data_IF_729086192583
#
_entry.id   IF_729086192583
#
_cell.length_a   1.000
_cell.length_b   1.000
_cell.length_c   1.000
_cell.angle_alpha   90.00
_cell.angle_beta   90.00
_cell.angle_gamma   90.00
#
_symmetry.space_group_name_H-M   'P 1'
#
loop_
_entity.id
_entity.type
_entity.pdbx_description
1 polymer ?
#
# COMPACT_ATOMS: atom_id res chain seq x y z
N UNK A 1 46.78 -79.96 30.12
CA UNK A 1 45.25 -80.37 29.63
C UNK A 1 44.37 -79.09 30.54
N UNK A 2 43.85 -78.63 29.71
CA UNK A 2 43.08 -78.60 28.24
C UNK A 2 42.66 -76.86 27.72
N UNK A 3 42.94 -76.40 26.48
CA UNK A 3 42.94 -75.44 26.16
C UNK A 3 42.19 -75.64 24.74
N UNK A 4 40.95 -74.75 24.83
CA UNK A 4 39.76 -74.61 23.71
C UNK A 4 39.46 -73.02 24.59
N UNK A 5 39.01 -72.05 23.77
CA UNK A 5 38.63 -71.85 22.00
C UNK A 5 38.54 -70.13 22.01
N UNK A 6 39.15 -69.65 21.40
CA UNK A 6 39.36 -68.92 20.65
C UNK A 6 37.77 -68.74 19.89
N UNK A 7 37.70 -67.22 19.54
CA UNK A 7 36.94 -66.07 18.85
C UNK A 7 35.64 -66.28 18.48
N UNK A 8 34.93 -65.55 18.87
CA UNK A 8 33.45 -65.25 18.31
C UNK A 8 32.34 -64.50 19.36
N UNK A 9 32.60 -63.11 19.42
CA UNK A 9 31.90 -62.19 18.60
C UNK A 9 31.69 -61.38 18.78
N UNK A 10 32.07 -60.52 17.37
CA UNK A 10 32.27 -59.28 17.40
C UNK A 10 31.48 -58.90 16.91
N UNK A 11 30.30 -58.33 18.17
CA UNK A 11 28.90 -57.68 17.70
C UNK A 11 29.09 -55.86 17.03
N UNK A 12 28.09 -56.44 15.73
CA UNK A 12 28.18 -55.39 14.62
C UNK A 12 27.51 -54.07 15.52
N UNK A 13 28.15 -53.04 15.68
CA UNK A 13 27.24 -51.78 16.20
C UNK A 13 25.95 -51.33 15.29
N UNK A 14 25.75 -52.03 14.26
CA UNK A 14 25.12 -51.35 13.39
C UNK A 14 23.49 -51.95 12.65
N UNK A 15 23.30 -53.42 13.10
CA UNK A 15 22.47 -54.04 13.17
C UNK A 15 21.21 -54.13 14.00
N UNK A 16 21.35 -53.27 14.91
CA UNK A 16 20.51 -53.39 15.84
C UNK A 16 19.42 -51.50 15.31
N UNK A 17 20.35 -50.71 15.43
CA UNK A 17 19.64 -49.11 14.66
C UNK A 17 19.17 -49.49 13.40
N UNK A 18 19.47 -50.19 12.59
CA UNK A 18 18.80 -50.54 10.96
C UNK A 18 17.69 -51.63 11.20
N UNK A 19 17.45 -51.80 12.31
CA UNK A 19 16.62 -53.05 12.44
C UNK A 19 15.02 -52.24 13.10
N UNK A 20 15.64 -51.84 13.95
CA UNK A 20 14.74 -50.05 14.76
C UNK A 20 14.12 -49.41 13.68
N UNK A 21 15.19 -48.45 12.58
CA UNK A 21 14.65 -48.09 11.80
C UNK A 21 13.55 -48.72 10.50
N UNK A 22 14.04 -49.84 10.36
CA UNK A 22 13.04 -50.81 9.57
C UNK A 22 11.75 -51.36 9.92
N UNK A 23 11.57 -51.41 11.37
CA UNK A 23 11.08 -51.88 12.38
C UNK A 23 9.87 -50.60 12.49
N UNK A 24 10.32 -50.09 12.91
CA UNK A 24 9.75 -48.24 12.62
C UNK A 24 8.92 -47.80 11.45
N UNK A 25 9.68 -48.01 10.00
CA UNK A 25 8.97 -48.11 8.94
C UNK A 25 7.61 -49.43 8.59
N UNK A 26 7.43 -50.29 9.73
CA UNK A 26 6.04 -50.76 9.25
C UNK A 26 5.17 -50.62 9.83
N UNK A 27 4.20 -50.23 9.09
CA UNK A 27 2.65 -49.81 9.95
C UNK A 27 3.07 -48.76 10.93
N UNK A 28 3.12 -47.23 10.52
CA UNK A 28 2.16 -46.32 11.49
C UNK A 28 0.97 -46.85 11.87
N UNK A 29 0.80 -47.13 13.51
CA UNK A 29 -0.88 -47.84 13.53
C UNK A 29 -1.63 -46.42 13.55
N UNK A 30 -2.78 -46.38 13.15
CA UNK A 30 -3.96 -45.77 13.55
C UNK A 30 -4.00 -44.64 14.58
N UNK A 31 -3.22 -45.25 15.77
CA UNK A 31 -3.05 -44.61 16.69
C UNK A 31 -2.20 -43.24 16.48
N UNK A 32 -0.31 -43.86 16.04
CA UNK A 32 0.51 -42.73 15.78
C UNK A 32 -0.15 -41.97 15.10
N UNK A 33 -1.23 -42.42 13.61
CA UNK A 33 -1.27 -41.31 12.70
C UNK A 33 -1.80 -39.74 13.49
N UNK A 34 -3.04 -40.54 14.60
CA UNK A 34 -4.29 -39.39 15.41
C UNK A 34 -2.99 -38.92 16.59
N UNK A 35 -2.76 -39.38 16.88
CA UNK A 35 -1.47 -38.20 17.82
C UNK A 35 -0.29 -37.43 17.15
N UNK A 36 0.22 -37.60 15.84
CA UNK A 36 0.30 -36.58 14.71
C UNK A 36 -0.09 -35.74 14.08
N UNK A 37 -1.67 -36.16 14.24
CA UNK A 37 -2.78 -35.28 13.73
C UNK A 37 -2.96 -34.24 15.39
N UNK A 38 -2.76 -35.13 16.44
CA UNK A 38 -3.13 -34.01 17.58
C UNK A 38 -1.76 -33.55 17.42
N UNK A 39 -0.74 -33.43 17.34
CA UNK A 39 0.45 -32.67 17.63
C UNK A 39 0.53 -31.29 16.80
N UNK A 40 -0.11 -31.84 15.42
CA UNK A 40 0.28 -31.01 14.44
C UNK A 40 -0.97 -30.13 14.68
N UNK A 41 -2.10 -30.21 15.15
CA UNK A 41 -3.27 -29.10 16.08
C UNK A 41 -3.03 -28.20 16.92
N UNK A 42 -2.09 -28.97 17.80
CA UNK A 42 -1.78 -28.06 18.77
C UNK A 42 -0.88 -27.22 18.65
N UNK A 43 0.26 -27.86 18.05
CA UNK A 43 1.31 -26.87 17.06
C UNK A 43 0.70 -26.14 16.43
N UNK A 44 -0.63 -26.04 15.49
CA UNK A 44 -1.24 -25.13 14.67
C UNK A 44 -1.99 -24.18 15.66
N UNK A 45 -2.85 -24.75 16.78
CA UNK A 45 -3.36 -23.60 17.88
C UNK A 45 -2.74 -22.50 18.35
N UNK A 46 -1.35 -23.39 18.77
CA UNK A 46 0.01 -22.30 18.84
C UNK A 46 0.42 -21.52 18.22
N UNK A 47 0.59 -21.54 16.75
CA UNK A 47 1.10 -20.79 16.19
C UNK A 47 -0.09 -19.63 15.57
N UNK A 48 -0.99 -20.07 15.87
CA UNK A 48 -2.58 -19.27 15.33
C UNK A 48 -2.29 -18.49 16.51
N UNK A 49 -2.71 -18.48 17.99
CA UNK A 49 -1.93 -17.94 19.24
C UNK A 49 -1.13 -16.47 19.11
N UNK A 50 -0.09 -17.17 18.95
CA UNK A 50 1.42 -16.19 18.56
C UNK A 50 1.26 -15.53 17.44
N UNK A 51 0.62 -15.29 16.16
CA UNK A 51 -0.06 -14.84 15.48
C UNK A 51 -1.05 -13.83 15.55
N UNK A 52 -1.89 -13.88 16.39
CA UNK A 52 -2.88 -13.19 17.14
C UNK A 52 -2.26 -12.17 17.90
N UNK A 53 -1.45 -12.69 18.99
CA UNK A 53 -0.87 -11.98 19.62
C UNK A 53 0.72 -10.76 19.13
N UNK A 54 1.43 -11.59 17.55
CA UNK A 54 1.82 -10.29 17.29
C UNK A 54 1.06 -9.26 16.79
N UNK A 55 -0.03 -9.48 16.22
CA UNK A 55 -0.80 -8.80 15.32
C UNK A 55 -1.34 -7.78 16.41
N UNK A 56 -1.80 -8.02 17.76
CA UNK A 56 -2.02 -7.24 19.26
C UNK A 56 -0.68 -6.27 19.05
N UNK A 57 0.44 -6.76 19.64
CA UNK A 57 1.26 -5.95 19.57
C UNK A 57 1.78 -4.91 18.08
N UNK A 58 1.76 -5.53 17.05
CA UNK A 58 1.78 -4.58 15.74
C UNK A 58 0.10 -3.10 15.86
N UNK A 59 -0.52 -3.35 16.36
CA UNK A 59 -1.60 -2.63 16.84
C UNK A 59 -1.15 -1.42 17.72
N UNK A 60 -0.72 -1.97 18.71
CA UNK A 60 -0.13 -1.23 19.82
C UNK A 60 0.87 -0.39 19.32
N UNK A 61 2.22 -0.98 18.57
CA UNK A 61 2.88 0.01 18.35
C UNK A 61 2.22 1.07 17.42
N UNK A 62 1.49 0.52 16.19
CA UNK A 62 0.75 1.61 15.17
C UNK A 62 0.09 2.96 15.98
N UNK A 63 -0.57 2.06 17.24
CA UNK A 63 -1.47 3.26 18.19
C UNK A 63 -0.25 4.24 18.86
N UNK A 64 0.49 3.37 19.24
CA UNK A 64 2.11 4.69 19.50
C UNK A 64 2.08 5.84 18.87
N UNK A 65 2.80 5.24 17.50
CA UNK A 65 3.08 5.82 16.52
C UNK A 65 2.27 7.12 15.81
N UNK A 66 1.15 6.74 15.64
CA UNK A 66 0.02 7.46 15.84
C UNK A 66 0.02 8.76 16.37
N UNK A 67 -0.18 8.23 17.89
CA UNK A 67 -0.29 9.18 18.94
C UNK A 67 0.98 9.97 19.14
N UNK A 68 2.86 9.78 18.85
CA UNK A 68 3.66 10.25 18.96
C UNK A 68 3.48 11.42 17.80
N UNK A 69 2.88 10.73 16.07
CA UNK A 69 2.54 11.27 15.54
C UNK A 69 1.68 12.60 15.80
N UNK A 70 0.57 12.40 16.05
CA UNK A 70 -0.31 13.25 16.78
C UNK A 70 -0.08 14.62 17.45
N UNK A 71 0.45 14.14 18.07
CA UNK A 71 0.98 15.49 19.53
C UNK A 71 2.42 15.91 18.85
N UNK A 72 2.78 15.84 17.89
CA UNK A 72 4.11 16.78 17.25
C UNK A 72 3.19 17.29 15.72
N UNK A 73 2.27 16.49 15.10
CA UNK A 73 1.48 17.67 14.23
C UNK A 73 0.88 18.74 14.01
N UNK A 74 -0.09 18.40 15.32
CA UNK A 74 -0.80 19.49 16.25
C UNK A 74 0.23 20.97 16.51
N UNK A 75 1.35 20.70 16.84
CA UNK A 75 2.00 21.89 17.19
C UNK A 75 2.94 22.16 15.53
N UNK A 76 2.97 21.54 14.91
CA UNK A 76 3.63 21.82 13.37
C UNK A 76 2.41 22.41 12.39
N UNK A 77 0.90 22.13 12.42
CA UNK A 77 0.27 22.87 12.10
C UNK A 77 -0.42 24.14 12.26
N UNK A 78 0.01 24.41 14.21
CA UNK A 78 0.13 25.41 14.21
C UNK A 78 1.15 26.67 13.84
N UNK A 79 2.50 25.96 13.77
CA UNK A 79 3.77 26.32 13.10
C UNK A 79 3.36 26.99 11.63
N UNK A 80 2.78 25.80 11.08
CA UNK A 80 2.90 26.10 9.37
C UNK A 80 1.73 27.32 8.97
N UNK A 81 0.71 27.39 9.93
CA UNK A 81 -0.22 27.96 9.85
C UNK A 81 0.33 29.50 10.39
N UNK A 82 0.90 29.75 11.07
CA UNK A 82 1.94 31.02 12.00
C UNK A 82 2.78 31.22 10.69
N UNK A 83 3.32 30.02 9.55
CA UNK A 83 4.54 30.37 8.45
C UNK A 83 3.61 31.07 7.78
N UNK A 84 2.54 30.11 7.09
CA UNK A 84 1.77 30.79 5.63
C UNK A 84 1.02 32.28 6.19
N UNK A 85 0.99 32.71 7.54
CA UNK A 85 0.22 34.01 7.76
C UNK A 85 1.44 35.11 7.43
N UNK A 86 2.82 34.82 8.46
CA UNK A 86 3.59 35.54 8.42
C UNK A 86 3.91 35.20 7.02
N UNK A 87 4.02 34.80 5.88
CA UNK A 87 4.71 34.34 4.70
C UNK A 87 3.89 35.31 3.84
N UNK A 88 2.72 35.41 3.93
CA UNK A 88 1.50 36.25 3.08
C UNK A 88 1.72 37.57 3.67
N UNK A 89 1.92 37.57 4.76
CA UNK A 89 2.04 39.51 5.60
C UNK A 89 3.34 39.74 4.70
N UNK A 90 4.49 38.96 4.54
CA UNK A 90 5.61 39.45 4.20
C UNK A 90 5.92 39.36 2.24
N UNK A 91 5.50 38.76 1.87
CA UNK A 91 4.97 39.48 0.36
C UNK A 91 4.41 40.21 0.06
N UNK A 92 3.35 40.93 0.53
CA UNK A 92 2.29 41.82 0.77
C UNK A 92 3.06 43.10 0.59
N UNK A 93 4.09 43.40 1.80
CA UNK A 93 5.07 43.66 2.14
C UNK A 93 6.09 44.52 1.31
N UNK A 94 6.30 43.26 0.22
CA UNK A 94 7.52 43.04 -0.26
C UNK A 94 7.36 43.14 -1.91
N UNK A 95 5.48 43.45 -2.17
CA UNK A 95 5.07 43.79 -3.27
C UNK A 95 5.09 45.45 -3.11
N UNK A 96 4.59 46.07 -2.16
CA UNK A 96 4.68 47.29 -2.22
C UNK A 96 5.63 47.70 -2.27
N UNK A 97 7.12 47.45 -1.66
CA UNK A 97 8.12 47.91 -1.29
C UNK A 97 8.79 48.19 -2.83
N UNK A 98 8.21 46.80 -3.91
CA UNK A 98 8.76 46.90 -5.11
C UNK A 98 7.68 48.04 -5.93
N UNK A 99 7.25 48.08 -5.64
CA UNK A 99 6.17 49.04 -5.74
C UNK A 99 6.98 50.25 -5.70
N UNK A 100 6.84 50.60 -4.87
CA UNK A 100 7.72 52.34 -4.36
C UNK A 100 9.13 52.21 -5.15
N UNK A 101 9.89 51.23 -4.80
CA UNK A 101 11.39 51.14 -5.64
C UNK A 101 10.57 51.25 -7.01
N UNK A 102 10.09 50.76 -7.88
CA UNK A 102 9.93 50.65 -9.28
C UNK A 102 9.50 52.59 -9.34
N UNK A 103 8.35 53.16 -8.27
CA UNK A 103 8.18 54.39 -8.77
C UNK A 103 9.57 55.46 -8.45
N UNK A 104 10.57 55.39 -7.81
CA UNK A 104 11.17 55.97 -7.36
C UNK A 104 12.34 55.97 -8.54
N UNK A 105 12.35 54.88 -9.46
CA UNK A 105 13.36 55.14 -10.89
C UNK A 105 12.43 55.33 -12.14
N UNK A 106 11.54 56.26 -11.78
CA UNK A 106 10.35 56.85 -12.36
C UNK A 106 9.41 56.31 -13.39
N UNK A 107 9.47 55.10 -12.96
CA UNK A 107 7.96 54.33 -13.63
C UNK A 107 6.61 54.67 -13.28
N UNK A 108 5.66 54.77 -14.27
CA UNK A 108 4.44 55.51 -13.82
C UNK A 108 4.04 54.54 -12.58
N UNK A 109 3.04 54.92 -11.85
CA UNK A 109 2.32 53.98 -10.77
C UNK A 109 1.85 52.81 -11.40
N UNK A 110 0.88 53.07 -12.80
CA UNK A 110 0.02 51.76 -13.06
C UNK A 110 0.99 50.97 -13.95
N UNK A 111 2.51 51.14 -14.12
CA UNK A 111 3.65 49.99 -14.80
C UNK A 111 3.51 49.42 -13.41
N UNK A 112 4.37 49.98 -12.61
CA UNK A 112 5.07 49.46 -11.16
C UNK A 112 3.76 48.53 -10.78
N UNK A 113 2.36 48.70 -10.91
CA UNK A 113 0.91 47.90 -10.16
C UNK A 113 1.39 46.49 -11.41
N UNK A 114 1.13 47.04 -12.80
CA UNK A 114 1.15 45.95 -13.28
C UNK A 114 2.26 44.69 -13.21
N UNK A 115 3.76 45.24 -13.29
CA UNK A 115 4.84 44.68 -13.38
C UNK A 115 4.83 43.70 -11.96
N UNK A 116 4.50 44.43 -10.24
CA UNK A 116 3.59 43.78 -9.77
C UNK A 116 2.66 42.62 -9.31
N UNK A 117 1.93 42.88 -10.51
CA UNK A 117 0.78 42.05 -10.48
C UNK A 117 1.21 40.75 -11.90
N UNK A 118 1.90 41.16 -12.56
CA UNK A 118 2.52 40.03 -13.84
C UNK A 118 3.69 39.34 -12.82
N UNK A 119 4.02 39.71 -11.99
CA UNK A 119 5.02 38.57 -10.83
C UNK A 119 4.35 38.05 -10.18
N UNK A 120 3.38 38.32 -9.70
CA UNK A 120 2.20 37.87 -8.67
C UNK A 120 1.89 36.46 -9.45
N UNK A 121 0.98 36.74 -10.68
CA UNK A 121 0.69 35.72 -11.37
C UNK A 121 1.53 34.91 -11.67
N UNK A 122 2.40 34.88 -12.00
CA UNK A 122 3.59 34.40 -12.68
C UNK A 122 4.14 33.11 -11.43
N UNK A 123 3.95 34.03 -9.85
CA UNK A 123 4.40 32.72 -9.08
C UNK A 123 3.03 32.08 -8.59
N UNK A 124 1.77 32.36 -9.01
CA UNK A 124 0.87 31.83 -8.54
C UNK A 124 0.18 30.68 -9.94
N UNK A 125 0.83 30.63 -11.02
CA UNK A 125 0.72 29.87 -12.16
C UNK A 125 1.95 28.81 -11.45
N UNK A 126 3.19 29.43 -11.45
CA UNK A 126 4.01 28.09 -10.89
C UNK A 126 3.76 27.14 -9.77
N UNK A 127 2.97 27.96 -8.61
CA UNK A 127 2.16 27.22 -7.34
C UNK A 127 1.37 26.59 -7.97
N UNK A 128 0.90 26.68 -8.51
CA UNK A 128 -0.99 26.04 -8.96
C UNK A 128 -0.14 24.99 -9.92
N UNK A 129 1.10 25.04 -11.09
CA UNK A 129 1.41 24.27 -11.31
C UNK A 129 2.06 22.79 -10.70
N UNK A 130 2.83 23.11 -9.99
CA UNK A 130 3.94 22.02 -9.08
C UNK A 130 2.31 21.40 -7.82
N UNK A 131 1.55 21.76 -7.49
CA UNK A 131 0.27 21.61 -6.63
C UNK A 131 -0.36 20.25 -7.91
N UNK A 132 -0.33 21.14 -8.85
CA UNK A 132 -1.13 19.86 -9.76
C UNK A 132 -0.24 18.41 -9.78
N UNK A 133 1.10 18.47 -9.93
CA UNK A 133 1.92 17.84 -10.06
C UNK A 133 2.33 17.04 -8.85
N UNK A 134 2.08 17.47 -7.38
CA UNK A 134 2.11 16.99 -6.46
C UNK A 134 1.11 16.29 -6.32
N UNK A 135 -0.48 16.59 -6.77
CA UNK A 135 -1.72 15.63 -7.14
C UNK A 135 -1.42 14.24 -8.08
N UNK A 136 -0.46 14.20 -8.78
CA UNK A 136 -0.21 13.13 -9.93
C UNK A 136 0.58 11.95 -8.85
N UNK A 137 1.29 12.69 -8.00
CA UNK A 137 2.27 11.59 -7.20
C UNK A 137 0.69 10.72 -6.19
N UNK A 138 -0.27 11.64 -5.00
CA UNK A 138 -0.93 11.16 -4.65
C UNK A 138 -2.07 10.27 -4.89
N UNK A 139 -2.21 10.46 -6.05
CA UNK A 139 -3.53 9.38 -6.77
C UNK A 139 -2.47 7.43 -6.45
N UNK A 140 -2.96 7.27 -5.32
CA UNK A 140 -2.89 5.83 -4.80
C UNK A 140 -3.03 4.72 -5.92
N UNK A 141 -2.99 4.88 -7.37
CA UNK A 141 -2.99 4.06 -7.93
C UNK A 141 -2.69 2.54 -8.03
N UNK A 142 -1.80 2.59 -7.47
CA UNK A 142 -0.99 1.06 -6.72
C UNK A 142 -2.33 0.33 -5.51
N UNK A 143 -2.01 1.38 -4.43
CA UNK A 143 -3.24 0.81 -3.32
C UNK A 143 -4.55 0.45 -3.85
N UNK A 144 -4.92 1.84 -4.63
CA UNK A 144 -6.38 1.67 -5.26
C UNK A 144 -6.61 -0.30 -5.93
N UNK A 145 -5.35 -0.88 -6.80
CA UNK A 145 -5.08 -1.83 -7.82
C UNK A 145 -5.13 -2.90 -6.77
N UNK A 146 -4.67 -2.67 -5.60
CA UNK A 146 -4.46 -4.06 -4.76
C UNK A 146 -5.15 -3.82 -3.83
N UNK A 147 -5.88 -3.04 -3.16
CA UNK A 147 -7.58 -3.11 -2.43
C UNK A 147 -8.24 -3.96 -3.48
N UNK A 148 -8.49 -3.49 -4.67
CA UNK A 148 -9.70 -4.28 -5.49
C UNK A 148 -8.93 -5.48 -5.98
N UNK A 149 -7.95 -5.94 -5.56
CA UNK A 149 -7.65 -7.27 -5.86
C UNK A 149 -7.65 -8.36 -4.38
N UNK A 150 -7.71 -7.48 -2.94
CA UNK A 150 -8.27 -8.12 -1.98
C UNK A 150 -9.71 -7.95 -2.13
N UNK A 151 -10.53 -7.53 -2.88
CA UNK A 151 -12.24 -7.99 -2.79
C UNK A 151 -12.74 -6.34 -1.99
N UNK A 152 -12.02 -5.19 -1.29
CA UNK A 152 -12.33 -4.36 -0.97
C UNK A 152 -12.94 -2.87 -1.74
N UNK A 153 -13.73 -2.63 -1.92
CA UNK A 153 -14.09 -1.79 -2.71
C UNK A 153 -15.65 -1.90 -3.98
N UNK A 154 -15.78 -1.01 -4.04
CA UNK A 154 -16.58 -0.94 -5.56
C UNK A 154 -16.39 -1.71 -6.58
N UNK A 155 -14.87 -1.41 -6.91
CA UNK A 155 -14.33 -2.40 -8.36
C UNK A 155 -14.25 -4.14 -7.80
N UNK A 156 -14.43 -4.65 -6.74
CA UNK A 156 -15.06 -6.02 -6.56
C UNK A 156 -15.94 -6.38 -7.56
N UNK A 157 -17.32 -5.80 -7.68
CA UNK A 157 -18.25 -6.45 -8.61
C UNK A 157 -17.70 -6.37 -10.35
N UNK A 158 -17.15 -5.48 -10.85
CA UNK A 158 -16.71 -5.65 -11.86
C UNK A 158 -15.05 -6.42 -11.87
N UNK A 159 -14.67 -7.07 -11.64
CA UNK A 159 -13.75 -8.06 -11.66
C UNK A 159 -14.22 -9.31 -11.61
N UNK A 160 -13.92 -10.04 -12.91
CA UNK A 160 -14.12 -11.56 -13.10
C UNK A 160 -13.39 -12.63 -11.80
N UNK A 161 -14.03 -13.36 -11.11
CA UNK A 161 -13.79 -14.47 -10.20
C UNK A 161 -12.34 -15.07 -10.76
N UNK A 162 -11.43 -14.90 -9.49
CA UNK A 162 -9.66 -15.52 -9.98
C UNK A 162 -9.42 -16.97 -10.65
N UNK A 163 -10.78 -17.26 -11.33
CA UNK A 163 -10.59 -18.95 -11.66
C UNK A 163 -11.34 -18.64 -12.67
N UNK A 164 -11.61 -17.43 -13.79
CA UNK A 164 -11.94 -17.39 -14.97
C UNK A 164 -10.58 -17.57 -15.86
N UNK A 165 -11.20 -18.25 -17.20
CA UNK A 165 -9.61 -18.42 -17.86
C UNK A 165 -10.13 -17.16 -19.22
N UNK A 166 -8.78 -16.32 -19.14
CA UNK A 166 -8.78 -15.11 -19.97
C UNK A 166 -10.14 -14.21 -20.16
N UNK A 167 -9.72 -12.95 -19.07
CA UNK A 167 -10.44 -11.88 -19.84
C UNK A 167 -10.10 -10.80 -19.94
N UNK A 168 -8.82 -11.08 -20.63
CA UNK A 168 -8.49 -9.39 -21.48
C UNK A 168 -8.92 -9.23 -22.99
N UNK A 169 -9.48 -10.16 -23.49
CA UNK A 169 -9.71 -10.20 -24.91
C UNK A 169 -11.24 -10.67 -24.78
N UNK A 170 -12.21 -10.92 -24.56
CA UNK A 170 -13.47 -11.21 -24.56
C UNK A 170 -14.33 -10.08 -23.78
N UNK A 171 -13.30 -9.68 -22.59
CA UNK A 171 -13.99 -8.68 -22.21
C UNK A 171 -13.72 -7.10 -22.70
N UNK A 172 -12.70 -6.59 -23.75
CA UNK A 172 -12.47 -5.64 -24.92
C UNK A 172 -13.11 -6.00 -25.34
N UNK A 173 -13.47 -6.97 -26.62
CA UNK A 173 -14.28 -6.83 -27.50
C UNK A 173 -16.06 -6.75 -27.32
N UNK A 174 -16.42 -7.36 -25.62
CA UNK A 174 -17.34 -6.94 -25.45
C UNK A 174 -17.90 -5.59 -25.60
N UNK A 175 -16.90 -4.69 -24.41
CA UNK A 175 -17.25 -3.33 -23.97
C UNK A 175 -16.96 -2.66 -25.70
N UNK A 176 -16.32 -2.76 -26.39
CA UNK A 176 -16.14 -2.54 -27.80
C UNK A 176 -17.45 -2.50 -28.64
N UNK A 177 -17.99 -3.76 -28.24
CA UNK A 177 -19.80 -3.79 -29.16
C UNK A 177 -20.75 -2.60 -28.20
N UNK A 178 -20.27 -3.12 -27.08
CA UNK A 178 -20.89 -2.22 -26.10
C UNK A 178 -20.62 -0.40 -27.01
N UNK A 179 -19.65 -0.35 -26.25
CA UNK A 179 -19.67 1.07 -27.02
C UNK A 179 -20.04 1.54 -28.59
N UNK A 180 -20.31 0.39 -29.47
CA UNK A 180 -20.19 0.69 -30.64
C UNK A 180 -21.92 0.77 -30.87
N UNK A 181 -22.52 0.36 -30.13
CA UNK A 181 -24.28 0.06 -29.99
C UNK A 181 -24.91 1.31 -29.14
N UNK A 182 -23.98 1.81 -28.28
CA UNK A 182 -24.82 3.13 -27.57
C UNK A 182 -24.59 4.64 -28.15
N UNK A 183 -25.88 5.57 -28.12
CA UNK A 183 -25.63 6.66 -28.84
C UNK A 183 -24.98 7.69 -28.21
N UNK A 184 -24.52 8.29 -29.32
CA UNK A 184 -23.37 9.40 -28.65
C UNK A 184 -24.15 9.97 -27.62
N UNK A 185 -23.32 10.00 -26.01
CA UNK A 185 -24.09 10.90 -25.29
C UNK A 185 -23.27 12.53 -25.04
N UNK A 186 -23.78 13.17 -24.47
CA UNK A 186 -23.25 14.31 -24.12
C UNK A 186 -22.65 14.55 -22.75
N UNK A 187 -21.54 15.54 -22.70
CA UNK A 187 -20.28 15.47 -21.45
C UNK A 187 -20.89 15.42 -20.57
N UNK A 188 -22.20 15.67 -19.82
CA UNK A 188 -22.85 15.82 -18.61
C UNK A 188 -23.54 14.27 -19.08
N UNK A 189 -23.92 12.89 -19.31
CA UNK A 189 -23.95 11.47 -19.55
C UNK A 189 -25.78 11.41 -19.66
N UNK A 190 -26.54 12.82 -20.40
CA UNK A 190 -27.78 12.82 -21.15
C UNK A 190 -27.81 12.26 -22.13
N UNK A 191 -29.01 11.15 -22.70
CA UNK A 191 -29.50 11.31 -23.91
C UNK A 191 -29.98 12.08 -24.67
N UNK A 192 -29.46 11.90 -25.85
CA UNK A 192 -29.51 13.01 -26.68
C UNK A 192 -30.79 12.53 -28.07
N UNK A 193 -31.81 13.13 -27.41
CA UNK A 193 -33.26 13.00 -28.52
C UNK A 193 -33.44 13.67 -29.64
N UNK A 194 -33.14 12.93 -30.90
CA UNK A 194 -33.25 13.76 -32.06
C UNK A 194 -34.54 14.57 -32.37
N UNK A 195 -34.72 15.70 -33.20
CA UNK A 195 -36.05 16.59 -32.55
C UNK A 195 -37.19 16.14 -33.71
#
# INVERSE_FOLDING_TARGET
MRQTRADADAEAPGADAARDEAASARAASPADLLEALREIRATGHASLGAAIDAGKALRYLLAADLALARSAAGRGLAFAGLAVAAGGSAWLLLMAALVALLSRVGLSWLSAMLIAAGLSLVATALAGWRALRYFEYTRLQATRRQLARLGLGELADFMPPPDAPQPGREAAEALREAARKAPPKDPTGGDIVPP
#
